data_IF_655642424224
#
_entry.id   IF_655642424224
#
_cell.length_a   1.000
_cell.length_b   1.000
_cell.length_c   1.000
_cell.angle_alpha   90.00
_cell.angle_beta   90.00
_cell.angle_gamma   90.00
#
_symmetry.space_group_name_H-M   'P 1'
#
loop_
_entity.id
_entity.type
_entity.pdbx_description
1 polymer ?
#
# COMPACT_ATOMS: atom_id res chain seq x y z
N UNK A 1 -56.26 12.56 -22.74
CA UNK A 1 -55.32 12.19 -22.20
C UNK A 1 -53.98 11.34 -22.67
N UNK A 2 -52.90 11.19 -23.67
CA UNK A 2 -52.04 10.09 -23.83
C UNK A 2 -51.08 10.07 -22.75
N UNK A 3 -51.33 9.08 -21.98
CA UNK A 3 -50.08 8.78 -21.30
C UNK A 3 -48.81 8.66 -22.22
N UNK A 4 -47.93 9.12 -21.55
CA UNK A 4 -46.67 9.34 -21.96
C UNK A 4 -45.66 8.02 -21.56
N UNK A 5 -46.10 7.18 -22.56
CA UNK A 5 -45.94 5.14 -22.84
C UNK A 5 -44.11 5.37 -22.18
N UNK A 6 -43.53 6.46 -22.84
CA UNK A 6 -42.20 6.52 -23.19
C UNK A 6 -41.30 7.08 -22.02
N UNK A 7 -42.46 7.73 -20.62
CA UNK A 7 -41.95 8.76 -19.87
C UNK A 7 -41.68 7.49 -18.42
N UNK A 8 -42.19 6.59 -18.31
CA UNK A 8 -41.80 5.57 -17.73
C UNK A 8 -40.28 4.67 -17.78
N UNK A 9 -39.80 4.68 -19.26
CA UNK A 9 -38.32 4.11 -19.77
C UNK A 9 -37.39 5.04 -19.45
N UNK A 10 -37.77 6.35 -19.73
CA UNK A 10 -36.62 7.48 -19.67
C UNK A 10 -36.78 7.51 -18.31
N UNK A 11 -37.45 7.34 -17.34
CA UNK A 11 -36.98 7.33 -15.93
C UNK A 11 -36.32 5.98 -15.52
N UNK A 12 -36.85 5.14 -15.85
CA UNK A 12 -35.57 4.27 -15.48
C UNK A 12 -34.08 3.66 -16.15
N UNK A 13 -33.82 4.33 -17.55
CA UNK A 13 -32.54 4.76 -18.49
C UNK A 13 -32.11 5.45 -17.52
N UNK A 14 -32.41 6.20 -16.65
CA UNK A 14 -31.56 7.86 -15.98
C UNK A 14 -31.47 7.31 -14.35
N UNK A 15 -31.98 6.79 -14.01
CA UNK A 15 -31.41 5.70 -13.06
C UNK A 15 -30.57 4.45 -12.98
N UNK A 16 -30.39 3.94 -14.23
CA UNK A 16 -29.50 2.98 -14.82
C UNK A 16 -28.48 3.38 -14.95
N UNK A 17 -28.26 4.97 -15.62
CA UNK A 17 -26.84 5.83 -15.92
C UNK A 17 -26.45 6.29 -14.41
N UNK A 18 -27.45 6.58 -12.96
CA UNK A 18 -27.14 7.24 -12.77
C UNK A 18 -26.17 6.18 -11.95
N UNK A 19 -26.92 5.24 -11.70
CA UNK A 19 -26.26 3.80 -10.76
C UNK A 19 -24.88 3.67 -11.15
N UNK A 20 -24.88 3.64 -12.96
CA UNK A 20 -23.81 3.27 -13.46
C UNK A 20 -22.63 4.00 -13.61
N UNK A 21 -22.93 5.64 -13.41
CA UNK A 21 -22.23 6.51 -12.59
C UNK A 21 -21.62 6.46 -11.31
N UNK A 22 -22.27 6.31 -10.82
CA UNK A 22 -22.04 6.11 -8.97
C UNK A 22 -21.24 4.84 -8.88
N UNK A 23 -21.26 3.84 -9.80
CA UNK A 23 -20.15 2.77 -9.38
C UNK A 23 -19.15 3.23 -10.22
N UNK A 24 -19.07 3.49 -11.50
CA UNK A 24 -17.76 4.06 -11.58
C UNK A 24 -17.11 4.88 -11.21
N UNK A 25 -17.59 6.23 -10.47
CA UNK A 25 -16.99 6.61 -9.60
C UNK A 25 -16.53 6.53 -8.27
N UNK A 26 -17.05 5.33 -7.06
CA UNK A 26 -16.74 3.92 -6.46
C UNK A 26 -15.34 3.60 -6.88
N UNK A 27 -15.50 2.84 -8.15
CA UNK A 27 -14.53 2.09 -8.74
C UNK A 27 -12.59 2.42 -9.04
N UNK A 28 -13.38 4.05 -9.50
CA UNK A 28 -11.95 4.92 -9.61
C UNK A 28 -11.72 5.47 -8.22
N UNK A 29 -12.19 6.20 -7.70
CA UNK A 29 -11.85 7.00 -6.40
C UNK A 29 -11.60 6.29 -5.00
N UNK A 30 -12.64 5.15 -4.79
CA UNK A 30 -12.61 4.70 -3.59
C UNK A 30 -11.52 3.15 -3.57
N UNK A 31 -12.10 2.30 -5.00
CA UNK A 31 -10.57 0.90 -5.18
C UNK A 31 -10.10 1.06 -5.70
N UNK A 32 -8.71 0.43 -5.40
CA UNK A 32 -7.54 0.56 -6.41
C UNK A 32 -7.77 -1.11 -7.04
N UNK A 33 -7.16 -1.82 -7.56
CA UNK A 33 -6.63 -2.85 -8.23
C UNK A 33 -5.11 -2.84 -8.99
N UNK A 34 -4.29 -3.59 -8.24
CA UNK A 34 -3.02 -3.87 -8.14
C UNK A 34 -2.14 -5.27 -8.24
N UNK A 35 -1.55 -5.54 -9.95
CA UNK A 35 -1.75 -7.01 -9.66
C UNK A 35 0.03 -6.84 -9.09
N UNK A 36 0.44 -7.74 -8.09
CA UNK A 36 1.68 -7.94 -7.94
C UNK A 36 2.84 -8.49 -8.62
N UNK A 37 3.59 -8.11 -8.70
CA UNK A 37 5.09 -8.61 -9.61
C UNK A 37 6.21 -8.47 -8.76
N UNK A 38 6.68 -9.78 -8.83
CA UNK A 38 7.68 -10.42 -7.73
C UNK A 38 6.79 -10.89 -6.61
N UNK A 39 8.72 -10.78 -5.76
CA UNK A 39 8.33 -11.61 -4.65
C UNK A 39 9.03 -10.46 -3.40
N UNK A 40 8.88 -9.60 -3.67
CA UNK A 40 9.15 -8.40 -2.37
C UNK A 40 8.26 -8.38 -1.29
N UNK A 41 7.11 -8.78 -1.46
CA UNK A 41 6.36 -8.94 0.21
C UNK A 41 5.73 -10.64 0.11
N UNK A 42 6.61 -11.60 -0.24
CA UNK A 42 6.72 -13.21 0.20
C UNK A 42 6.92 -12.70 1.48
N UNK A 43 6.14 -13.92 2.57
CA UNK A 43 5.08 -14.74 2.10
C UNK A 43 3.68 -14.31 1.72
N UNK A 44 3.21 -12.82 2.82
CA UNK A 44 2.26 -12.35 2.30
C UNK A 44 1.79 -12.18 1.07
N UNK A 45 2.33 -12.08 -0.08
CA UNK A 45 1.92 -11.23 -1.42
C UNK A 45 2.61 -12.24 -2.34
N UNK A 46 2.28 -12.47 -3.26
CA UNK A 46 3.42 -13.33 -4.43
C UNK A 46 2.75 -12.88 -5.47
N UNK A 47 4.26 -13.54 -6.47
CA UNK A 47 3.73 -12.86 -7.20
C UNK A 47 2.87 -12.95 -8.08
N UNK A 48 2.31 -12.35 -8.88
CA UNK A 48 0.80 -12.52 -9.74
C UNK A 48 -0.77 -12.51 -8.85
N UNK A 49 -0.47 -12.31 -8.27
CA UNK A 49 -1.66 -12.22 -6.81
C UNK A 49 -2.22 -10.76 -7.14
N UNK A 50 -3.68 -10.78 -7.05
CA UNK A 50 -4.27 -9.05 -7.60
C UNK A 50 -4.47 -8.72 -5.77
N UNK A 51 -3.88 -7.62 -5.82
CA UNK A 51 -4.53 -6.81 -4.46
C UNK A 51 -5.80 -6.00 -4.97
N UNK A 52 -6.50 -5.53 -3.98
CA UNK A 52 -7.50 -4.47 -3.79
C UNK A 52 -7.14 -3.88 -2.60
N UNK A 53 -7.39 -2.93 -3.18
CA UNK A 53 -7.10 -1.39 -2.31
C UNK A 53 -7.74 -0.18 -2.01
N UNK A 54 -8.34 -0.13 -0.82
CA UNK A 54 -8.82 1.27 -0.74
C UNK A 54 -7.87 2.58 -0.30
N UNK A 55 -8.50 3.36 -1.03
CA UNK A 55 -7.82 4.39 -1.32
C UNK A 55 -8.33 5.85 -0.06
N UNK A 56 -9.33 6.15 0.30
CA UNK A 56 -9.71 6.92 1.61
C UNK A 56 -8.93 6.75 3.07
N UNK A 57 -8.85 5.84 3.20
CA UNK A 57 -8.22 5.38 4.77
C UNK A 57 -7.29 5.70 5.15
N UNK A 58 -6.80 6.38 5.72
CA UNK A 58 -5.51 6.28 6.41
C UNK A 58 -5.11 5.37 6.85
N UNK A 59 -3.37 5.16 6.33
CA UNK A 59 -2.86 3.94 6.70
C UNK A 59 -2.18 4.12 7.88
N UNK A 60 -2.04 3.08 8.43
CA UNK A 60 -1.10 2.69 10.15
C UNK A 60 -0.44 1.61 10.33
N UNK A 61 0.46 1.27 11.05
CA UNK A 61 1.70 0.51 11.41
C UNK A 61 1.02 -0.73 11.11
N UNK A 62 1.98 -1.51 10.01
CA UNK A 62 1.15 -3.18 10.17
C UNK A 62 0.53 -3.37 8.79
N UNK A 63 0.01 -1.93 8.18
CA UNK A 63 -1.04 -2.04 6.96
C UNK A 63 0.21 -2.72 5.96
N UNK A 64 -0.30 -3.18 4.58
CA UNK A 64 0.11 -3.32 3.63
C UNK A 64 -0.16 -2.34 2.49
N UNK A 65 0.37 -1.75 2.28
CA UNK A 65 -0.28 -0.03 1.05
C UNK A 65 0.74 -0.50 -0.80
N UNK A 66 0.03 0.14 -1.24
CA UNK A 66 0.77 0.74 -2.65
C UNK A 66 1.18 1.97 -2.67
N UNK A 67 2.68 1.89 -2.83
CA UNK A 67 2.80 3.76 -2.66
C UNK A 67 3.79 3.56 -4.16
N UNK A 68 4.13 5.13 -4.32
CA UNK A 68 4.87 5.58 -5.16
C UNK A 68 6.28 5.74 -4.42
N UNK A 69 7.62 4.66 -5.12
CA UNK A 69 8.94 5.40 -4.75
C UNK A 69 9.96 6.85 -5.50
N UNK A 70 10.88 7.51 -5.07
CA UNK A 70 11.57 7.98 -5.41
C UNK A 70 11.56 8.01 -7.50
N UNK A 71 11.69 6.93 -6.83
CA UNK A 71 12.31 6.40 -8.66
C UNK A 71 10.76 6.59 -9.92
N UNK A 72 9.67 6.84 -9.37
CA UNK A 72 8.28 7.13 -10.04
C UNK A 72 7.44 5.63 -10.05
N UNK A 73 8.31 4.28 -9.56
CA UNK A 73 7.40 3.34 -9.45
C UNK A 73 6.54 2.72 -8.55
N UNK A 74 5.73 2.15 -9.01
CA UNK A 74 4.36 1.91 -7.90
C UNK A 74 4.98 0.26 -7.34
N UNK A 75 4.75 0.40 -6.10
CA UNK A 75 5.62 -1.14 -5.17
C UNK A 75 4.69 -1.16 -4.01
N UNK A 76 4.47 -2.36 -3.51
CA UNK A 76 3.44 -2.43 -2.00
C UNK A 76 4.59 -2.59 -1.47
N UNK A 77 4.03 -2.13 0.14
CA UNK A 77 5.33 -2.75 1.19
C UNK A 77 4.28 -2.51 2.09
N UNK A 78 4.87 -3.28 3.76
CA UNK A 78 4.23 -2.88 4.68
C UNK A 78 4.88 -1.41 5.50
N UNK A 79 4.05 -0.77 5.94
CA UNK A 79 4.09 0.28 6.90
C UNK A 79 4.85 0.04 8.77
N UNK A 80 5.67 -0.04 8.92
CA UNK A 80 6.73 -0.56 10.24
C UNK A 80 6.80 1.19 11.06
N UNK A 81 6.99 2.09 10.24
CA UNK A 81 6.97 3.38 11.37
C UNK A 81 5.72 4.64 10.80
N UNK A 82 5.41 5.44 11.31
CA UNK A 82 3.97 6.42 10.89
C UNK A 82 5.07 7.74 11.42
N UNK A 83 4.50 8.90 11.20
CA UNK A 83 4.56 10.38 11.01
C UNK A 83 5.37 10.29 13.25
N UNK A 84 5.89 10.98 12.95
CA UNK A 84 6.68 11.23 14.48
C UNK A 84 7.91 10.02 14.89
N UNK A 85 7.26 9.07 14.59
CA UNK A 85 8.55 8.14 15.28
C UNK A 85 10.09 7.80 14.64
N UNK A 86 10.66 7.26 15.70
CA UNK A 86 11.95 7.00 15.20
C UNK A 86 12.11 5.38 14.93
N UNK A 87 12.94 5.43 13.69
CA UNK A 87 13.61 4.33 13.22
C UNK A 87 14.84 4.26 13.46
N UNK A 88 15.16 3.15 13.57
CA UNK A 88 16.78 3.04 13.69
C UNK A 88 17.46 1.16 13.13
N UNK A 89 18.34 1.04 12.53
CA UNK A 89 19.02 0.18 12.35
C UNK A 89 20.02 -0.09 13.07
N UNK A 90 19.96 -1.25 14.06
CA UNK A 90 21.36 -1.24 14.58
C UNK A 90 21.96 -2.10 13.52
N UNK A 91 24.04 -2.11 13.90
CA UNK A 91 24.97 -2.74 12.78
C UNK A 91 24.60 -3.66 13.35
N UNK A 92 24.18 -5.04 14.32
CA UNK A 92 23.86 -6.30 14.41
C UNK A 92 22.73 -6.97 13.73
N UNK A 93 22.01 -5.94 13.44
CA UNK A 93 20.77 -6.49 12.37
C UNK A 93 19.43 -6.35 13.14
N UNK A 94 18.48 -6.08 12.38
CA UNK A 94 16.98 -5.95 13.29
C UNK A 94 16.32 -4.26 13.00
N UNK A 95 15.92 -3.91 13.29
CA UNK A 95 15.22 -2.39 13.63
C UNK A 95 14.65 -2.09 14.36
N UNK A 96 14.35 -1.16 14.86
CA UNK A 96 13.70 -0.74 15.91
C UNK A 96 12.48 0.52 15.54
N UNK A 97 11.57 0.86 16.49
CA UNK A 97 10.85 1.92 16.65
C UNK A 97 10.68 2.20 17.65
N UNK A 98 10.79 4.15 18.19
CA UNK A 98 11.17 4.54 19.26
C UNK A 98 12.05 3.62 20.33
N UNK A 99 12.78 3.28 19.92
CA UNK A 99 13.91 2.20 20.70
C UNK A 99 13.40 1.18 21.11
N UNK A 100 12.20 0.66 20.70
CA UNK A 100 12.12 -0.84 20.65
C UNK A 100 11.96 -1.67 19.73
N UNK A 101 11.79 -2.66 19.59
CA UNK A 101 11.94 -3.49 18.61
C UNK A 101 10.86 -4.38 18.17
N UNK A 102 10.04 -3.94 17.39
CA UNK A 102 8.80 -4.39 16.99
C UNK A 102 8.19 -5.75 17.13
N UNK A 103 6.83 -6.41 17.48
CA UNK A 103 6.44 -7.34 17.38
C UNK A 103 5.77 -7.90 15.63
N UNK A 104 6.69 -8.42 15.30
CA UNK A 104 5.91 -8.54 13.97
C UNK A 104 6.40 -10.12 13.60
N UNK A 105 5.19 -10.22 12.83
CA UNK A 105 5.32 -12.21 12.21
C UNK A 105 6.25 -12.52 11.26
N UNK A 106 7.06 -11.26 10.92
CA UNK A 106 8.11 -11.58 9.50
C UNK A 106 9.24 -12.08 10.44
N UNK A 107 9.42 -13.56 9.78
CA UNK A 107 11.09 -14.23 10.27
C UNK A 107 11.76 -13.78 9.50
N UNK A 108 12.12 -13.28 8.54
CA UNK A 108 13.65 -12.52 7.88
C UNK A 108 14.28 -11.77 8.74
N UNK A 109 15.73 -11.55 8.31
CA UNK A 109 16.26 -10.63 9.43
C UNK A 109 16.49 -9.71 8.60
N UNK A 110 16.19 -7.98 9.01
CA UNK A 110 16.59 -7.31 8.44
C UNK A 110 17.45 -6.36 8.63
N UNK A 111 18.29 -6.04 7.65
CA UNK A 111 19.79 -5.18 7.50
C UNK A 111 19.23 -3.78 6.91
N UNK A 112 20.17 -3.22 7.26
CA UNK A 112 20.65 -2.12 6.40
C UNK A 112 20.23 -2.00 4.38
N UNK A 113 20.27 -1.00 4.15
CA UNK A 113 20.67 -1.43 2.51
C UNK A 113 21.97 -1.11 2.40
N UNK A 114 22.67 -1.71 1.52
CA UNK A 114 24.52 -1.60 1.46
C UNK A 114 24.18 -0.57 0.53
N UNK A 115 23.51 -0.37 0.01
CA UNK A 115 23.58 0.81 -1.66
C UNK A 115 23.04 2.44 -0.89
N UNK A 116 22.36 2.21 0.45
CA UNK A 116 22.04 3.59 0.52
C UNK A 116 22.87 4.62 1.14
N UNK A 117 23.36 5.72 1.12
CA UNK A 117 23.50 6.80 2.46
C UNK A 117 22.70 7.05 3.20
N UNK A 118 22.13 6.37 3.36
CA UNK A 118 20.86 7.05 4.49
C UNK A 118 21.73 6.77 5.80
N UNK A 119 21.44 7.74 6.91
CA UNK A 119 21.81 7.59 8.17
C UNK A 119 20.78 7.66 9.24
N UNK A 120 20.85 6.41 10.05
CA UNK A 120 20.52 6.33 11.07
C UNK A 120 20.73 6.74 12.18
N UNK A 121 20.06 6.82 13.85
CA UNK A 121 17.97 7.14 13.64
C UNK A 121 17.66 8.00 12.84
N UNK A 122 16.54 7.85 11.89
CA UNK A 122 15.77 8.43 11.39
C UNK A 122 14.55 9.45 12.31
N UNK A 123 14.18 10.33 12.02
CA UNK A 123 12.69 10.90 13.05
C UNK A 123 11.78 11.10 11.93
N UNK A 124 10.89 10.58 11.40
CA UNK A 124 9.74 10.77 10.73
C UNK A 124 9.23 11.90 10.79
N UNK A 125 8.78 12.71 9.68
CA UNK A 125 8.14 14.09 9.78
C UNK A 125 6.43 13.27 9.95
N UNK A 126 5.58 14.11 10.18
CA UNK A 126 3.84 14.08 10.47
C UNK A 126 3.22 13.25 9.30
N UNK A 127 3.47 13.52 7.88
CA UNK A 127 3.15 13.06 6.97
C UNK A 127 3.67 11.92 6.22
N UNK A 128 4.88 10.99 6.82
CA UNK A 128 6.31 10.19 6.62
C UNK A 128 5.91 9.15 6.95
N UNK A 129 6.28 8.12 6.11
CA UNK A 129 5.93 6.84 6.11
C UNK A 129 7.09 6.10 5.94
N UNK A 130 7.23 5.21 7.10
CA UNK A 130 8.79 3.85 6.73
C UNK A 130 8.10 3.04 6.56
N UNK A 131 8.41 2.46 5.13
CA UNK A 131 7.77 1.30 4.52
C UNK A 131 8.93 -0.19 4.65
N UNK A 132 8.41 -1.13 4.58
CA UNK A 132 9.91 -2.39 4.78
C UNK A 132 8.70 -3.21 3.58
N UNK A 133 10.12 -4.01 3.16
CA UNK A 133 9.03 -5.36 1.83
C UNK A 133 9.08 -6.41 3.13
N UNK A 134 8.20 -7.41 2.81
CA UNK A 134 7.75 -8.58 4.47
C UNK A 134 9.06 -9.73 3.76
N UNK A 135 9.38 -9.53 2.14
CA UNK A 135 10.95 -10.35 1.70
C UNK A 135 12.05 -9.30 2.35
N UNK A 136 12.72 -9.25 3.45
CA UNK A 136 13.56 -8.13 3.98
C UNK A 136 15.02 -8.30 3.38
N UNK A 137 15.11 -10.01 2.88
CA UNK A 137 16.40 -9.49 2.12
C UNK A 137 16.52 -8.75 0.95
N UNK A 138 15.58 -8.31 0.37
CA UNK A 138 15.17 -7.39 -0.45
C UNK A 138 15.01 -5.91 -0.01
N UNK A 139 16.09 -4.92 -0.20
CA UNK A 139 16.16 -3.58 0.60
C UNK A 139 15.67 -3.08 -0.69
N UNK A 140 14.23 -2.53 -1.72
CA UNK A 140 14.35 -1.97 -2.64
C UNK A 140 12.75 -1.18 -2.10
N UNK A 141 13.01 -1.15 -0.80
CA UNK A 141 11.78 -0.04 -0.02
C UNK A 141 12.34 0.77 0.39
N UNK A 142 12.07 1.49 1.42
CA UNK A 142 12.46 2.82 2.11
C UNK A 142 13.85 2.85 2.94
N UNK A 143 14.66 1.41 3.10
CA UNK A 143 16.10 1.42 3.20
C UNK A 143 16.73 1.88 2.18
N UNK A 144 16.14 2.16 0.69
CA UNK A 144 16.94 2.43 -0.37
C UNK A 144 16.43 3.40 -0.97
N UNK A 145 14.84 3.73 -1.01
CA UNK A 145 13.89 5.21 -1.57
C UNK A 145 14.19 6.30 -0.73
N UNK A 146 14.20 6.30 0.86
CA UNK A 146 13.90 7.14 1.67
C UNK A 146 12.08 6.79 2.11
N UNK A 147 12.40 7.97 2.96
CA UNK A 147 10.71 7.66 3.67
C UNK A 147 9.74 8.30 2.39
N UNK A 148 8.79 7.79 2.50
CA UNK A 148 7.28 8.24 1.62
C UNK A 148 6.31 9.03 2.54
N UNK A 149 5.81 9.93 1.13
CA UNK A 149 4.62 10.58 1.94
C UNK A 149 3.41 10.09 1.79
N UNK A 150 2.58 11.09 2.95
CA UNK A 150 1.44 10.40 2.36
C UNK A 150 0.81 10.62 0.96
N UNK A 151 1.13 11.71 0.70
CA UNK A 151 0.48 11.72 -1.07
C UNK A 151 1.39 10.84 -2.26
N UNK A 152 2.27 10.11 -1.45
CA UNK A 152 2.76 8.83 -2.20
C UNK A 152 2.18 7.76 -2.32
N UNK A 153 1.04 7.73 -1.48
CA UNK A 153 0.11 6.44 -0.63
C UNK A 153 -0.92 6.43 -1.70
N UNK A 154 -0.94 5.24 -2.72
CA UNK A 154 -2.15 5.27 -3.20
C UNK A 154 -3.16 4.59 -2.93
N UNK A 155 -2.75 3.73 -1.91
CA UNK A 155 -3.97 3.47 -0.95
C UNK A 155 -3.86 1.89 -0.17
N UNK A 156 -4.56 1.42 1.12
CA UNK A 156 -4.27 0.06 1.38
C UNK A 156 -4.64 -1.06 0.83
N UNK A 157 -4.46 -2.32 1.39
CA UNK A 157 -4.34 -3.34 0.79
C UNK A 157 -5.28 -4.05 1.99
N UNK A 158 -6.99 -4.19 1.40
CA UNK A 158 -8.00 -5.11 1.83
C UNK A 158 -8.20 -6.37 1.42
N UNK A 159 -8.07 -6.81 0.32
CA UNK A 159 -7.50 -7.74 0.03
C UNK A 159 -7.11 -8.54 -0.93
N UNK A 160 -6.51 -9.71 -0.87
CA UNK A 160 -5.79 -10.36 -2.02
C UNK A 160 -6.38 -11.71 -2.48
N UNK A 161 -6.69 -11.56 -3.98
CA UNK A 161 -7.03 -12.72 -5.10
C UNK A 161 -5.68 -13.60 -5.68
N UNK A 162 -5.58 -14.54 -4.90
CA UNK A 162 -4.66 -15.19 -5.19
C UNK A 162 -4.95 -16.02 -6.41
N UNK A 163 -3.97 -16.20 -7.30
CA UNK A 163 -4.06 -16.88 -8.26
C UNK A 163 -3.70 -18.67 -7.67
N UNK A 164 -4.54 -19.21 -7.35
CA UNK A 164 -4.13 -21.04 -7.59
C UNK A 164 -3.76 -21.63 -8.76
N UNK A 165 -2.05 -22.19 -8.85
CA UNK A 165 -1.64 -22.38 -9.92
C UNK A 165 -2.50 -23.93 -9.82
N UNK A 166 -2.68 -23.90 -10.39
CA UNK A 166 -3.15 -25.97 -11.01
C UNK A 166 -1.59 -26.29 -11.32
#
# INVERSE_FOLDING_TARGET
>A
MKKNKYGFLIRFLMKICLWGVAFFLILTYVIGFFRATGNSMFPSIKDGDLCILYKIEESHTNDIVLYKTSDGKERLGRIVAVGEQKVNFPEEGGYTVNDYQPAEEITYETYRAEKSDMKYPITLEKDEYFILNDYRSDTSDSREYGVVKKEDIEGKLIFILRRRGF
#
